data_IF_246009236599
#
_entry.id   IF_246009236599
#
_cell.length_a   1.000
_cell.length_b   1.000
_cell.length_c   1.000
_cell.angle_alpha   90.00
_cell.angle_beta   90.00
_cell.angle_gamma   90.00
#
_symmetry.space_group_name_H-M   'P 1'
#
loop_
_entity.id
_entity.type
_entity.pdbx_description
1 polymer ?
#
# COMPACT_ATOMS: atom_id res chain seq x y z
N UNK A 1 37.02 -20.03 17.80
CA UNK A 1 36.22 -19.94 17.22
C UNK A 1 35.54 -19.50 16.32
N UNK A 2 35.46 -19.84 16.02
CA UNK A 2 34.84 -19.13 15.65
C UNK A 2 34.03 -19.15 15.37
N UNK A 3 33.55 -18.97 15.28
CA UNK A 3 32.80 -18.72 15.05
C UNK A 3 32.03 -17.81 14.38
N UNK A 4 31.42 -18.25 15.15
CA UNK A 4 30.79 -17.80 14.50
C UNK A 4 30.94 -17.16 14.28
N UNK A 5 31.28 -16.82 13.51
CA UNK A 5 30.92 -15.47 13.18
C UNK A 5 29.86 -15.99 11.91
N UNK A 6 29.97 -17.31 11.41
CA UNK A 6 28.67 -17.56 10.62
C UNK A 6 27.74 -17.36 10.88
N UNK A 7 26.95 -17.30 12.28
CA UNK A 7 26.13 -16.86 12.65
C UNK A 7 25.86 -15.15 12.51
N UNK A 8 26.79 -14.64 12.67
CA UNK A 8 26.82 -13.04 12.53
C UNK A 8 26.62 -12.44 11.04
N UNK A 9 26.93 -13.58 10.03
CA UNK A 9 26.35 -12.84 8.69
C UNK A 9 25.18 -13.09 8.26
N UNK A 10 24.70 -14.30 9.02
CA UNK A 10 23.25 -14.46 8.62
C UNK A 10 22.48 -13.28 9.63
N UNK A 11 23.12 -12.67 11.01
CA UNK A 11 21.82 -11.61 11.24
C UNK A 11 22.62 -10.01 10.85
N UNK A 12 23.55 -9.86 10.13
CA UNK A 12 23.67 -8.48 9.30
C UNK A 12 22.47 -8.63 8.32
N UNK A 13 22.35 -10.00 8.03
CA UNK A 13 21.57 -9.34 6.75
C UNK A 13 20.17 -8.73 7.18
N UNK A 14 20.00 -7.37 6.01
CA UNK A 14 18.76 -7.02 6.43
C UNK A 14 17.18 -7.88 5.95
N UNK A 15 16.72 -7.33 7.15
CA UNK A 15 15.11 -8.42 6.72
C UNK A 15 14.47 -7.97 5.36
N UNK A 16 14.80 -6.97 4.67
CA UNK A 16 14.07 -7.33 3.54
C UNK A 16 15.08 -7.66 2.50
N UNK A 17 16.03 -7.99 2.52
CA UNK A 17 17.16 -8.82 1.71
C UNK A 17 16.45 -10.07 2.17
N UNK A 18 16.52 -10.76 3.08
CA UNK A 18 15.94 -11.78 3.68
C UNK A 18 15.09 -12.12 3.28
N UNK A 19 13.53 -11.39 2.94
CA UNK A 19 12.27 -11.52 2.54
C UNK A 19 12.29 -11.73 1.20
N UNK A 20 13.47 -11.33 0.54
CA UNK A 20 13.69 -11.12 -1.00
C UNK A 20 14.01 -12.65 -1.26
N UNK A 21 14.39 -13.24 -1.13
CA UNK A 21 15.05 -14.47 -0.68
C UNK A 21 13.15 -15.77 -0.68
N UNK A 22 13.14 -14.91 -0.36
CA UNK A 22 11.36 -16.09 -0.63
C UNK A 22 10.32 -15.41 -1.55
N UNK A 23 9.85 -15.90 -2.44
CA UNK A 23 8.79 -15.74 -3.73
C UNK A 23 7.75 -14.95 -2.98
N UNK A 24 6.96 -15.13 -1.91
CA UNK A 24 5.45 -15.20 -1.43
C UNK A 24 5.65 -13.67 -0.88
N UNK A 25 7.06 -13.98 0.02
CA UNK A 25 7.77 -12.83 0.63
C UNK A 25 7.75 -11.46 -0.03
N UNK A 26 8.92 -11.25 -0.87
CA UNK A 26 8.99 -10.65 -1.85
C UNK A 26 7.81 -9.96 -2.72
N UNK A 27 7.11 -10.48 -2.97
CA UNK A 27 5.46 -9.98 -3.95
C UNK A 27 4.50 -9.46 -2.89
N UNK A 28 5.06 -9.83 -1.44
CA UNK A 28 4.40 -8.67 -0.45
C UNK A 28 5.04 -7.58 -0.12
N UNK A 29 6.00 -7.68 -0.38
CA UNK A 29 6.82 -6.18 -0.03
C UNK A 29 6.64 -5.33 -1.60
N UNK A 30 6.59 -5.85 -2.49
CA UNK A 30 6.32 -4.95 -3.63
C UNK A 30 5.24 -4.45 -3.40
N UNK A 31 3.90 -5.35 -3.36
CA UNK A 31 2.85 -4.84 -2.94
C UNK A 31 2.65 -3.79 -1.94
N UNK A 32 3.16 -4.12 -0.75
CA UNK A 32 3.26 -2.99 -0.06
C UNK A 32 3.87 -1.61 -0.42
N UNK A 33 4.98 -1.36 -1.04
CA UNK A 33 5.69 -0.46 -1.70
C UNK A 33 4.44 0.17 -2.70
N UNK A 34 4.19 -0.41 -3.36
CA UNK A 34 3.06 -0.01 -4.72
C UNK A 34 2.14 0.46 -3.93
N UNK A 35 1.54 -0.01 -2.88
CA UNK A 35 0.65 0.53 -2.37
C UNK A 35 0.91 1.80 -2.01
N UNK A 36 2.08 2.10 -1.24
CA UNK A 36 2.35 2.83 -0.49
C UNK A 36 2.49 4.62 -1.84
N UNK A 37 3.39 4.01 -2.94
CA UNK A 37 3.26 4.98 -3.66
C UNK A 37 2.35 5.16 -4.23
N UNK A 38 1.27 4.48 -4.64
CA UNK A 38 -0.07 5.06 -5.01
C UNK A 38 -0.77 5.94 -4.30
N UNK A 39 -0.74 5.83 -2.92
CA UNK A 39 -1.55 6.76 -1.76
C UNK A 39 -0.72 7.68 -2.06
N UNK A 40 0.56 8.09 -1.79
CA UNK A 40 1.46 9.16 -2.21
C UNK A 40 0.88 9.87 -3.81
N UNK A 41 0.67 9.12 -4.77
CA UNK A 41 0.01 9.74 -6.15
C UNK A 41 -1.17 10.53 -5.61
N UNK A 42 -2.07 9.84 -4.80
CA UNK A 42 -3.27 10.25 -5.07
C UNK A 42 -3.60 11.36 -3.61
N UNK A 43 -2.58 11.18 -2.85
CA UNK A 43 -2.68 12.17 -1.30
C UNK A 43 -3.30 13.57 -1.71
N UNK A 44 -2.92 14.50 -3.19
CA UNK A 44 -2.94 15.42 -3.15
C UNK A 44 -4.37 15.95 -3.52
N UNK A 45 -4.97 15.38 -4.13
CA UNK A 45 -6.43 14.68 -4.56
C UNK A 45 -6.98 15.12 -3.14
N UNK A 46 -7.38 14.27 -1.94
CA UNK A 46 -7.80 14.48 -1.44
C UNK A 46 -7.57 15.76 -0.16
N UNK A 47 -8.84 16.37 0.24
CA UNK A 47 -8.83 17.40 1.57
C UNK A 47 -8.33 16.91 2.30
N UNK A 48 -7.58 17.94 3.15
CA UNK A 48 -6.78 17.31 4.27
C UNK A 48 -7.69 17.07 5.67
N UNK A 49 -9.29 17.38 5.59
CA UNK A 49 -9.58 16.82 6.42
C UNK A 49 -10.36 15.38 6.01
N UNK A 50 -10.03 15.08 4.91
CA UNK A 50 -10.35 13.41 4.61
C UNK A 50 -9.36 12.84 4.37
N UNK A 51 -7.78 13.30 4.25
CA UNK A 51 -7.22 12.57 3.89
C UNK A 51 -6.45 11.65 5.67
N UNK A 52 -6.74 12.53 6.45
CA UNK A 52 -6.61 12.21 8.30
C UNK A 52 -7.72 11.26 8.44
N UNK A 53 -8.34 10.73 7.57
CA UNK A 53 -8.81 9.67 7.89
C UNK A 53 -9.06 8.63 6.83
N UNK A 54 -8.31 8.69 6.08
CA UNK A 54 -7.95 7.41 5.15
C UNK A 54 -6.77 7.03 5.00
N UNK A 55 -7.04 5.71 5.43
CA UNK A 55 -5.72 4.68 5.12
C UNK A 55 -5.39 4.23 3.44
N UNK A 56 -4.45 3.99 3.17
CA UNK A 56 -4.25 2.55 1.93
C UNK A 56 -3.98 1.60 2.52
N UNK A 57 -4.93 0.52 1.68
CA UNK A 57 -5.49 -1.11 2.13
C UNK A 57 -4.38 -1.63 0.90
N UNK A 58 -4.65 -3.09 1.25
CA UNK A 58 -3.61 -3.74 0.36
C UNK A 58 -4.41 -3.57 -1.34
N UNK A 59 -3.07 -3.94 -1.58
CA UNK A 59 -3.49 -4.20 -3.09
C UNK A 59 -2.90 -5.34 -3.44
N UNK A 60 -4.34 -6.19 -4.55
CA UNK A 60 -3.84 -7.59 -4.96
C UNK A 60 -4.88 -7.54 -6.31
N UNK A 61 -4.50 -8.64 -6.69
CA UNK A 61 -4.86 -9.05 -8.29
C UNK A 61 -6.13 -8.37 -8.40
N UNK A 62 -6.93 -8.48 -7.62
CA UNK A 62 -8.62 -7.53 -7.25
C UNK A 62 -8.51 -6.26 -7.84
N UNK A 63 -7.61 -5.70 -7.19
CA UNK A 63 -7.33 -4.31 -6.82
C UNK A 63 -6.94 -3.50 -5.64
N UNK A 64 -7.16 -2.12 -5.63
CA UNK A 64 -6.04 -1.49 -4.38
C UNK A 64 -7.26 -1.11 -3.42
N UNK A 65 -7.44 -1.52 -2.02
CA UNK A 65 -8.43 -1.01 -1.00
C UNK A 65 -7.48 0.58 -0.84
N UNK A 66 -8.95 1.33 -0.47
CA UNK A 66 -8.66 2.59 0.37
C UNK A 66 -9.55 2.46 1.41
N UNK A 67 -9.24 2.56 2.88
CA UNK A 67 -9.58 2.67 4.21
C UNK A 67 -9.94 3.63 4.83
N UNK A 68 -11.72 3.54 4.59
CA UNK A 68 -12.23 4.95 5.17
C UNK A 68 -12.66 4.80 7.04
N UNK A 69 -12.28 5.65 7.75
CA UNK A 69 -12.52 5.91 8.93
C UNK A 69 -14.28 5.15 9.30
N UNK A 70 -14.84 5.66 8.80
CA UNK A 70 -16.39 5.60 8.91
C UNK A 70 -16.97 5.99 7.36
N UNK A 71 -18.46 5.41 7.14
CA UNK A 71 -19.10 5.40 6.50
C UNK A 71 -19.19 6.87 5.47
N UNK A 72 -19.13 8.12 5.99
CA UNK A 72 -19.26 9.23 5.70
C UNK A 72 -18.02 9.41 4.90
N UNK A 73 -16.76 9.74 5.12
CA UNK A 73 -15.17 9.23 4.51
C UNK A 73 -15.54 8.18 3.78
N UNK A 74 -15.96 7.14 3.46
CA UNK A 74 -16.08 6.25 2.65
C UNK A 74 -17.26 6.52 1.41
N UNK A 75 -18.32 7.36 1.77
CA UNK A 75 -19.19 8.17 0.91
C UNK A 75 -18.72 8.98 -0.18
N UNK A 76 -17.29 10.05 0.58
CA UNK A 76 -16.67 10.60 0.24
C UNK A 76 -15.60 10.39 -0.82
N UNK A 77 -15.01 9.19 -0.70
CA UNK A 77 -13.75 8.05 -1.45
C UNK A 77 -14.50 7.71 -2.76
N UNK A 78 -15.89 7.31 -2.56
CA UNK A 78 -16.65 6.43 -3.51
C UNK A 78 -16.54 7.59 -4.39
N UNK A 79 -16.63 8.80 -3.98
CA UNK A 79 -17.04 10.10 -5.05
C UNK A 79 -16.15 10.47 -5.76
N UNK A 80 -15.07 10.06 -5.49
CA UNK A 80 -13.54 10.86 -6.10
C UNK A 80 -12.75 9.51 -6.92
N UNK A 81 -13.45 8.26 -6.80
CA UNK A 81 -12.70 7.16 -7.21
C UNK A 81 -12.22 7.01 -8.85
N UNK A 82 -13.00 7.80 -9.84
CA UNK A 82 -12.77 7.85 -11.16
C UNK A 82 -11.40 9.22 -11.14
N UNK A 83 -11.46 10.18 -10.49
CA UNK A 83 -10.11 10.34 -9.98
C UNK A 83 -9.06 10.13 -9.95
N UNK A 84 -9.85 9.65 -8.62
CA UNK A 84 -8.40 8.61 -8.01
C UNK A 84 -7.61 7.68 -9.29
N UNK A 85 -8.64 6.68 -9.85
CA UNK A 85 -7.56 5.94 -11.00
C UNK A 85 -7.50 6.83 -11.70
N UNK A 86 -7.90 7.46 -12.37
CA UNK A 86 -7.16 8.84 -13.31
C UNK A 86 -5.87 9.10 -13.21
N UNK A 87 -5.65 9.38 -11.93
CA UNK A 87 -4.36 9.69 -11.66
C UNK A 87 -3.12 8.71 -11.33
N UNK A 88 -3.79 7.79 -11.03
CA UNK A 88 -2.76 6.46 -10.74
C UNK A 88 -2.47 5.98 -12.08
N UNK A 89 -3.49 5.56 -13.15
CA UNK A 89 -2.77 5.55 -14.53
C UNK A 89 -1.92 7.09 -14.91
N UNK A 90 -2.26 8.32 -14.86
CA UNK A 90 -1.19 8.82 -15.38
C UNK A 90 0.08 9.15 -14.70
N UNK A 91 0.44 8.53 -13.09
CA UNK A 91 1.15 8.42 -12.70
C UNK A 91 1.95 6.79 -12.89
N UNK A 92 1.51 5.98 -13.92
CA UNK A 92 1.87 4.52 -14.17
C UNK A 92 1.87 3.82 -13.69
N UNK A 93 0.87 4.16 -12.94
CA UNK A 93 -0.08 2.62 -11.97
C UNK A 93 -0.90 2.09 -12.42
N UNK A 94 -0.56 0.73 -13.02
CA UNK A 94 -1.07 -0.45 -13.43
C UNK A 94 -2.54 -0.33 -12.04
N UNK A 95 -3.64 0.13 -12.59
CA UNK A 95 -4.60 -0.13 -11.30
C UNK A 95 -6.07 -0.56 -12.11
N UNK A 96 -6.28 -1.97 -11.67
CA UNK A 96 -6.98 -2.79 -12.16
C UNK A 96 -8.77 -1.70 -11.78
N UNK A 97 -8.38 -1.68 -10.01
CA UNK A 97 -9.86 -1.17 -9.73
C UNK A 97 -9.30 -0.63 -8.14
N UNK A 98 -9.86 0.65 -7.84
CA UNK A 98 -10.01 1.34 -6.82
C UNK A 98 -11.25 0.41 -5.73
N UNK A 99 -11.11 0.38 -4.67
CA UNK A 99 -11.90 -0.02 -3.23
C UNK A 99 -11.98 0.88 -2.47
N UNK A 100 -13.28 0.78 -2.02
CA UNK A 100 -13.24 2.19 -0.68
C UNK A 100 -14.02 0.60 0.20
N UNK A 101 -13.53 0.94 1.92
CA UNK A 101 -13.65 0.25 2.74
C UNK A 101 -13.96 0.96 3.95
N UNK A 102 -14.97 0.83 4.71
CA UNK A 102 -14.94 1.50 6.09
C UNK A 102 -13.64 0.31 6.75
N UNK A 103 -12.96 0.95 7.66
CA UNK A 103 -12.35 -0.05 8.47
C UNK A 103 -13.26 0.19 9.98
N UNK A 104 -13.60 -0.88 10.54
CA UNK A 104 -14.14 -1.47 11.95
C UNK A 104 -13.49 -0.29 12.88
N UNK A 105 -14.63 0.30 13.74
CA UNK A 105 -13.57 0.54 15.21
C UNK A 105 -13.33 0.21 16.35
#
# INVERSE_FOLDING_TARGET
MSRRPAAAPAAALPLTEAMRASAPLARLVDRLRESNAMYAAILPLLPASLAASVRAGPLDEAGWSLLGANAAVAAKLRQLVPRLEQRLRERGHAVVEVRIKVVPP
#
